data_IF_885432881027
#
_entry.id   IF_885432881027
#
_cell.length_a   1.000
_cell.length_b   1.000
_cell.length_c   1.000
_cell.angle_alpha   90.00
_cell.angle_beta   90.00
_cell.angle_gamma   90.00
#
_symmetry.space_group_name_H-M   'P 1'
#
loop_
_entity.id
_entity.type
_entity.pdbx_description
1 polymer ?
#
# COMPACT_ATOMS: atom_id res chain seq x y z
N UNK A 1 -23.89 10.38 9.39
CA UNK A 1 -23.51 9.51 9.21
C UNK A 1 -22.39 8.88 8.34
N UNK A 2 -20.74 9.39 8.71
CA UNK A 2 -20.14 9.14 8.32
C UNK A 2 -19.65 7.70 7.97
N UNK A 3 -19.84 7.25 7.33
CA UNK A 3 -19.22 5.06 7.30
C UNK A 3 -17.81 5.64 7.21
N UNK A 4 -17.06 5.22 8.20
CA UNK A 4 -15.42 4.99 8.87
C UNK A 4 -14.65 5.04 6.82
N UNK A 5 -13.91 5.48 6.91
CA UNK A 5 -13.28 5.30 5.54
C UNK A 5 -12.39 3.89 5.51
N UNK A 6 -12.36 3.26 5.33
CA UNK A 6 -12.31 1.65 4.71
C UNK A 6 -11.06 1.98 3.54
N UNK A 7 -10.09 2.03 4.04
CA UNK A 7 -9.08 1.63 2.37
C UNK A 7 -7.72 1.83 3.27
N UNK A 8 -7.16 0.96 3.13
CA UNK A 8 -5.28 1.19 3.24
C UNK A 8 -4.90 0.49 1.78
N UNK A 9 -5.21 0.40 0.60
CA UNK A 9 -4.83 -0.19 -0.66
C UNK A 9 -3.10 0.55 -0.89
N UNK A 10 -2.51 1.06 -0.30
CA UNK A 10 -1.27 1.52 -0.45
C UNK A 10 -0.02 0.64 -0.41
N UNK A 11 1.19 0.79 -1.25
CA UNK A 11 2.53 0.78 -1.62
C UNK A 11 2.96 2.20 -1.08
N UNK A 12 3.65 1.20 0.03
CA UNK A 12 5.00 2.03 1.33
C UNK A 12 6.41 1.61 0.71
N UNK A 13 7.19 1.92 0.12
CA UNK A 13 8.38 1.44 -0.63
C UNK A 13 9.42 2.79 -0.30
N UNK A 14 10.65 2.53 0.37
CA UNK A 14 11.43 3.07 0.94
C UNK A 14 11.41 4.54 1.79
N UNK A 15 10.42 4.35 2.23
CA UNK A 15 10.62 5.56 3.44
C UNK A 15 11.23 5.50 4.66
N UNK A 16 12.08 6.25 4.87
CA UNK A 16 13.12 6.23 5.93
C UNK A 16 12.94 7.82 7.04
N UNK A 17 13.35 7.54 8.18
CA UNK A 17 13.15 8.62 9.47
C UNK A 17 14.75 8.77 9.81
N UNK A 18 15.33 9.50 10.38
CA UNK A 18 16.94 9.66 10.33
C UNK A 18 16.61 9.22 12.03
N UNK A 19 15.77 8.81 12.98
CA UNK A 19 15.64 8.88 14.54
C UNK A 19 14.86 8.23 14.53
N UNK A 20 13.46 7.73 14.34
CA UNK A 20 12.81 6.57 14.66
C UNK A 20 11.94 6.79 13.12
N UNK A 21 11.03 5.06 12.96
CA UNK A 21 10.51 4.93 12.20
C UNK A 21 11.12 4.65 10.85
N UNK A 22 10.90 3.36 10.74
CA UNK A 22 11.36 2.71 9.66
C UNK A 22 10.21 2.34 8.80
N UNK A 23 9.92 3.16 7.79
CA UNK A 23 8.49 3.38 7.08
C UNK A 23 7.64 3.47 7.39
N UNK A 24 7.17 3.62 8.59
CA UNK A 24 5.50 3.98 9.45
C UNK A 24 5.79 4.38 11.16
N UNK A 25 5.65 5.05 11.61
CA UNK A 25 5.71 5.76 12.95
C UNK A 25 4.33 6.42 13.61
N UNK A 26 3.76 5.94 14.82
CA UNK A 26 2.70 6.58 15.05
C UNK A 26 3.03 6.67 16.98
N UNK A 27 2.95 7.65 17.32
CA UNK A 27 3.36 8.80 18.71
C UNK A 27 2.64 9.03 19.09
N UNK A 28 0.55 8.98 18.79
CA UNK A 28 -0.09 9.63 19.49
C UNK A 28 -0.61 9.46 20.45
N UNK A 29 -0.25 9.97 21.74
CA UNK A 29 -0.91 9.42 23.06
C UNK A 29 -2.37 9.34 22.62
N UNK A 30 -2.77 8.20 22.76
CA UNK A 30 -4.63 7.60 22.99
C UNK A 30 -5.15 7.96 23.78
N UNK A 31 -6.21 9.29 23.42
CA UNK A 31 -7.23 9.78 24.46
C UNK A 31 -8.41 9.01 23.64
N UNK A 32 -9.66 8.94 24.09
CA UNK A 32 -10.90 8.21 23.91
C UNK A 32 -11.53 9.47 23.31
N UNK A 33 -10.57 10.81 23.29
CA UNK A 33 -11.15 11.83 21.93
C UNK A 33 -10.47 11.66 20.73
N UNK A 34 -9.10 11.11 20.49
CA UNK A 34 -8.36 10.75 19.62
C UNK A 34 -7.78 9.12 19.66
N UNK A 35 -8.38 8.86 18.94
CA UNK A 35 -7.65 7.53 18.40
C UNK A 35 -7.08 7.61 17.39
N UNK A 36 -5.85 7.97 17.76
CA UNK A 36 -4.55 7.75 16.18
C UNK A 36 -4.08 6.21 16.50
N UNK A 37 -5.23 5.19 15.64
CA UNK A 37 -4.59 4.50 14.89
C UNK A 37 -4.33 3.74 13.56
N UNK A 38 -3.33 3.71 13.62
CA UNK A 38 -2.78 3.40 11.71
C UNK A 38 -2.90 2.11 11.22
N UNK A 39 -4.66 2.25 10.52
CA UNK A 39 -5.12 0.89 10.09
C UNK A 39 -4.55 0.28 8.60
N UNK A 40 -3.91 -0.48 8.61
CA UNK A 40 -4.01 -1.65 7.60
C UNK A 40 -4.26 -2.25 6.72
N UNK A 41 -4.87 -2.63 5.47
CA UNK A 41 -5.83 -3.75 4.76
C UNK A 41 -4.97 -3.28 3.44
N UNK A 42 -4.63 -5.17 2.90
CA UNK A 42 -3.80 -4.97 1.69
C UNK A 42 -2.94 -3.92 1.20
N UNK A 43 -2.09 -3.71 2.31
CA UNK A 43 -1.05 -2.85 2.00
C UNK A 43 0.26 -3.44 2.08
N UNK A 44 1.06 -3.21 1.39
CA UNK A 44 2.39 -3.49 1.24
C UNK A 44 3.54 -2.70 1.53
N UNK A 45 4.35 -3.11 2.17
CA UNK A 45 5.64 -2.11 2.84
C UNK A 45 6.82 -2.52 2.62
N UNK A 46 7.98 -2.05 2.41
CA UNK A 46 9.43 -2.64 1.91
C UNK A 46 10.14 -1.43 1.90
N UNK A 47 11.59 -1.76 1.49
CA UNK A 47 12.59 -1.06 1.47
C UNK A 47 13.71 -1.27 2.88
N UNK A 48 13.12 -1.73 3.65
CA UNK A 48 14.47 -2.04 5.16
C UNK A 48 14.24 -2.89 5.71
N UNK A 49 14.97 -3.55 6.21
CA UNK A 49 14.54 -5.10 6.95
C UNK A 49 13.81 -4.71 8.41
N UNK A 50 13.68 -3.91 8.96
CA UNK A 50 12.38 -3.39 10.11
C UNK A 50 11.45 -1.99 9.00
N UNK A 51 10.33 -2.59 8.70
CA UNK A 51 9.24 -1.28 8.36
C UNK A 51 8.53 -0.95 9.17
N UNK A 52 7.90 -1.56 10.36
CA UNK A 52 7.01 -0.65 11.49
C UNK A 52 7.58 -0.56 12.64
N UNK A 53 7.46 0.92 13.17
CA UNK A 53 7.89 0.93 14.76
C UNK A 53 6.88 1.62 15.53
N UNK A 54 6.41 1.06 17.17
CA UNK A 54 5.64 2.46 17.36
C UNK A 54 3.98 1.23 18.04
N UNK A 55 3.60 1.49 18.96
CA UNK A 55 2.89 0.71 19.40
C UNK A 55 1.65 0.80 19.24
N UNK A 56 1.01 1.16 18.41
CA UNK A 56 -0.07 1.72 17.89
C UNK A 56 -0.80 1.37 16.39
N UNK A 57 -0.42 0.10 15.79
CA UNK A 57 -1.14 -0.74 14.38
C UNK A 57 -2.47 -1.39 14.77
N UNK A 58 -3.50 -1.05 13.83
CA UNK A 58 -4.32 -2.61 13.27
C UNK A 58 -4.53 -2.92 12.12
N UNK A 59 -3.54 -4.05 12.25
CA UNK A 59 -3.60 -4.60 10.63
C UNK A 59 -4.98 -5.24 10.80
N UNK A 60 -5.65 -5.04 9.84
CA UNK A 60 -7.19 -5.77 9.23
C UNK A 60 -7.21 -6.69 8.25
N UNK A 61 -6.10 -7.25 8.11
CA UNK A 61 -5.84 -8.24 7.17
C UNK A 61 -5.24 -8.12 6.12
N UNK A 62 -4.24 -8.95 5.63
CA UNK A 62 -3.79 -9.05 3.90
C UNK A 62 -2.73 -7.87 3.65
N UNK A 63 -1.95 -7.69 4.49
CA UNK A 63 -0.87 -6.64 4.57
C UNK A 63 0.28 -7.76 4.35
N UNK A 64 1.43 -7.10 3.44
CA UNK A 64 2.58 -7.35 3.02
C UNK A 64 3.89 -7.06 3.44
N UNK A 65 4.55 -7.00 4.30
CA UNK A 65 6.15 -6.80 4.27
C UNK A 65 7.50 -7.04 4.11
N UNK A 66 8.10 -6.57 3.07
CA UNK A 66 9.47 -7.26 2.73
C UNK A 66 10.48 -6.50 3.72
N UNK A 67 10.60 -7.30 4.53
CA UNK A 67 11.47 -6.75 6.20
C UNK A 67 10.50 -6.68 7.32
N UNK A 68 10.66 -7.41 8.55
CA UNK A 68 9.67 -7.25 9.62
C UNK A 68 8.85 -6.00 10.19
N UNK A 69 7.50 -6.17 10.23
CA UNK A 69 6.59 -5.52 10.54
C UNK A 69 5.72 -5.96 11.94
N UNK A 70 6.53 -5.82 12.91
CA UNK A 70 5.44 -6.38 14.19
C UNK A 70 4.15 -6.22 14.46
N UNK A 71 3.61 -4.95 13.77
CA UNK A 71 2.72 -4.73 14.02
C UNK A 71 1.22 -4.98 12.91
N UNK A 72 1.92 -6.21 11.67
CA UNK A 72 0.61 -7.26 10.94
C UNK A 72 1.07 -8.38 12.00
N UNK A 73 0.06 -8.17 12.40
CA UNK A 73 -0.81 -8.90 13.56
C UNK A 73 -1.81 -10.00 13.44
N UNK A 74 -2.36 -9.99 11.84
CA UNK A 74 -3.04 -11.11 12.05
C UNK A 74 -2.60 -12.27 11.01
N UNK A 75 -3.42 -13.62 11.05
CA UNK A 75 -2.77 -14.58 10.59
C UNK A 75 -2.87 -14.71 8.97
N UNK A 76 -3.39 -13.72 8.71
CA UNK A 76 -3.68 -13.70 6.68
C UNK A 76 -2.48 -12.40 6.42
N UNK A 77 -1.39 -11.97 7.23
CA UNK A 77 -0.91 -10.93 6.82
C UNK A 77 0.54 -11.64 6.28
N UNK A 78 1.61 -10.98 5.57
CA UNK A 78 2.69 -12.06 5.07
C UNK A 78 3.90 -11.28 5.85
N UNK A 79 4.09 -11.12 7.12
CA UNK A 79 5.06 -10.62 7.80
C UNK A 79 6.84 -10.82 7.30
N UNK A 80 7.78 -10.20 7.33
CA UNK A 80 9.26 -10.46 6.76
C UNK A 80 9.32 -11.24 5.62
N UNK A 81 8.45 -11.30 4.84
CA UNK A 81 8.28 -11.75 3.66
C UNK A 81 9.80 -11.82 2.47
N UNK A 82 10.14 -12.57 2.42
CA UNK A 82 11.51 -13.11 1.30
C UNK A 82 11.77 -13.12 -0.08
N UNK A 83 10.58 -13.28 -0.74
CA UNK A 83 10.82 -13.24 -2.27
C UNK A 83 10.58 -11.66 -2.52
N UNK A 84 10.94 -12.27 -4.25
CA UNK A 84 10.50 -11.14 -5.15
C UNK A 84 9.49 -10.55 -4.84
N UNK A 85 9.58 -9.08 -4.42
CA UNK A 85 8.39 -8.35 -4.96
C UNK A 85 7.21 -8.14 -6.78
N UNK A 86 8.68 -8.55 -7.41
CA UNK A 86 8.86 -8.09 -8.92
C UNK A 86 7.43 -6.74 -9.24
N UNK A 87 8.07 -6.06 -8.57
CA UNK A 87 7.32 -4.35 -8.88
C UNK A 87 8.24 -3.15 -9.79
N UNK A 88 7.87 -2.77 -10.77
CA UNK A 88 8.45 -2.36 -11.48
C UNK A 88 8.78 -0.43 -11.18
N UNK A 89 9.72 -0.03 -11.97
CA UNK A 89 10.52 1.19 -11.07
C UNK A 89 9.14 2.21 -11.08
N UNK A 90 9.34 3.29 -9.82
CA UNK A 90 8.53 4.36 -9.56
C UNK A 90 8.60 5.04 -10.77
N UNK A 91 7.66 5.37 -11.52
CA UNK A 91 7.02 6.14 -13.29
C UNK A 91 5.81 6.19 -13.11
N UNK A 92 5.23 7.32 -14.09
CA UNK A 92 3.79 7.17 -14.75
C UNK A 92 3.23 5.68 -15.12
N UNK A 93 2.83 5.13 -14.32
CA UNK A 93 2.06 4.53 -15.20
C UNK A 93 0.32 4.22 -15.39
N UNK A 94 -0.32 5.46 -16.21
CA UNK A 94 -1.30 5.77 -16.33
C UNK A 94 -1.60 6.70 -14.86
N UNK A 95 -2.99 7.07 -15.30
CA UNK A 95 -4.15 7.29 -14.63
C UNK A 95 -4.56 8.99 -14.93
N UNK A 96 -5.71 9.38 -13.97
CA UNK A 96 -6.72 10.57 -14.41
C UNK A 96 -6.12 11.56 -13.74
N UNK A 97 -4.81 11.59 -12.57
CA UNK A 97 -4.02 12.83 -12.45
C UNK A 97 -2.37 11.76 -12.82
N UNK A 98 -1.59 13.21 -13.23
CA UNK A 98 0.26 12.44 -13.35
C UNK A 98 0.47 11.86 -12.02
N UNK A 99 0.78 11.20 -11.70
CA UNK A 99 0.99 10.18 -10.57
C UNK A 99 1.95 9.32 -11.00
N UNK A 100 3.20 9.15 -9.80
CA UNK A 100 3.98 8.28 -10.21
C UNK A 100 3.97 6.91 -9.20
N UNK A 101 3.96 5.71 -9.61
CA UNK A 101 3.22 4.37 -8.88
C UNK A 101 4.59 3.29 -9.07
N UNK A 102 4.86 2.41 -8.21
CA UNK A 102 5.20 0.96 -8.67
C UNK A 102 4.30 0.00 -8.90
N UNK A 103 4.37 -0.17 -10.25
CA UNK A 103 3.34 -1.55 -10.64
C UNK A 103 3.81 -2.73 -10.68
N UNK A 104 3.24 -3.79 -10.13
CA UNK A 104 3.40 -5.75 -10.41
C UNK A 104 3.32 -5.91 -11.46
N UNK A 105 4.30 -6.34 -12.27
CA UNK A 105 5.22 -6.96 -13.25
C UNK A 105 3.90 -8.51 -13.17
N UNK A 106 4.45 -8.65 -13.84
CA UNK A 106 4.05 -10.78 -14.03
C UNK A 106 3.71 -11.52 -13.59
N UNK A 107 3.68 -12.38 -12.53
CA UNK A 107 4.17 -13.59 -11.40
C UNK A 107 4.28 -12.80 -10.32
N UNK A 108 3.97 -11.34 -10.11
CA UNK A 108 4.21 -10.79 -8.66
C UNK A 108 3.34 -11.04 -7.97
N UNK A 109 4.10 -11.96 -6.14
CA UNK A 109 2.99 -12.39 -5.38
C UNK A 109 2.04 -11.49 -4.78
N UNK A 110 2.19 -9.65 -4.76
CA UNK A 110 1.12 -9.02 -4.89
C UNK A 110 -0.31 -9.18 -5.87
N UNK A 111 -0.32 -9.67 -6.88
CA UNK A 111 -1.50 -10.16 -7.96
C UNK A 111 -2.36 -10.96 -7.49
N UNK A 112 -3.97 -10.50 -7.71
CA UNK A 112 -5.07 -11.13 -6.90
C UNK A 112 -4.67 -11.45 -5.60
N UNK A 113 -3.97 -10.86 -5.06
CA UNK A 113 -3.17 -11.55 -3.12
C UNK A 113 -4.12 -10.63 -1.91
N UNK A 114 -5.08 -9.86 -2.51
CA UNK A 114 -5.95 -8.86 -1.18
C UNK A 114 -7.21 -9.58 -0.87
N UNK A 115 -7.91 -8.98 0.23
CA UNK A 115 -8.88 -9.33 1.02
C UNK A 115 -10.14 -8.98 -0.41
N UNK A 116 -10.70 -9.47 -0.97
CA UNK A 116 -12.20 -9.53 -1.92
C UNK A 116 -13.20 -8.59 -1.54
N UNK A 117 -13.13 -8.92 -0.02
CA UNK A 117 -14.03 -7.85 0.69
C UNK A 117 -14.11 -6.29 1.02
N UNK A 118 -12.71 -5.92 1.05
CA UNK A 118 -11.88 -4.79 1.45
C UNK A 118 -11.40 -4.05 0.05
N UNK A 119 -11.71 -4.51 -1.35
CA UNK A 119 -11.41 -4.15 -2.35
C UNK A 119 -12.27 -2.69 -2.83
N UNK A 120 -11.26 -1.70 -3.09
CA UNK A 120 -11.73 -0.42 -3.29
C UNK A 120 -12.21 -0.96 -5.05
N UNK A 121 -13.68 -0.04 -5.42
CA UNK A 121 -13.77 -0.14 -6.92
C UNK A 121 -12.56 0.22 -7.89
N UNK A 122 -11.94 1.20 -7.57
CA UNK A 122 -10.78 1.94 -8.70
C UNK A 122 -9.10 1.58 -7.41
N UNK A 123 -7.95 1.42 -8.38
CA UNK A 123 -7.08 1.46 -7.85
C UNK A 123 -6.10 2.99 -7.71
N UNK A 124 -5.26 3.63 -7.11
CA UNK A 124 -4.82 4.93 -6.76
C UNK A 124 -4.58 5.45 -8.08
N UNK A 125 -4.96 5.01 -9.41
CA UNK A 125 -4.75 5.69 -10.64
C UNK A 125 -5.94 6.03 -10.97
N UNK A 126 -7.03 5.64 -10.41
CA UNK A 126 -8.55 5.48 -10.64
C UNK A 126 -8.89 4.66 -11.79
N UNK A 127 -8.33 3.48 -12.12
CA UNK A 127 -8.42 2.35 -12.64
C UNK A 127 -9.34 1.55 -12.24
N UNK A 128 -10.17 1.15 -12.59
CA UNK A 128 -11.01 -0.28 -12.11
C UNK A 128 -10.22 -1.67 -11.69
N UNK A 129 -10.41 -1.95 -10.30
CA UNK A 129 -9.80 -3.21 -10.02
C UNK A 129 -10.76 -4.46 -10.31
N UNK A 130 -9.86 -5.85 -10.91
CA UNK A 130 -10.04 -6.64 -11.80
C UNK A 130 -10.06 -8.17 -11.03
N UNK A 131 -10.92 -8.62 -11.37
CA UNK A 131 -10.58 -10.13 -9.88
C UNK A 131 -10.37 -9.86 -8.95
N UNK A 132 -9.71 -10.69 -7.72
CA UNK A 132 -9.51 -10.53 -6.46
C UNK A 132 -8.44 -8.95 -6.66
N UNK A 133 -8.59 -7.62 -5.79
CA UNK A 133 -7.78 -6.66 -5.84
C UNK A 133 -6.13 -7.47 -5.30
N UNK A 134 -5.11 -6.25 -6.04
CA UNK A 134 -4.13 -7.02 -5.48
C UNK A 134 -3.87 -6.10 -4.45
N UNK A 135 -2.54 -6.54 -3.76
CA UNK A 135 -1.96 -5.87 -2.69
C UNK A 135 -1.50 -4.69 -3.36
N UNK A 136 -1.51 -3.40 -2.32
CA UNK A 136 -1.01 -2.22 -2.61
C UNK A 136 -1.91 -1.25 -3.11
N UNK A 137 -1.20 0.01 -3.62
CA UNK A 137 -1.80 1.26 -4.57
C UNK A 137 -2.43 0.55 -5.95
N UNK A 138 -1.65 -0.35 -6.42
CA UNK A 138 -1.95 -0.19 -8.25
C UNK A 138 -2.37 -1.73 -8.29
N UNK A 139 -3.07 -1.50 -9.57
CA UNK A 139 -3.98 -2.83 -9.49
C UNK A 139 -3.28 -3.53 -11.39
N UNK A 140 -2.58 -4.25 -11.51
CA UNK A 140 -2.01 -5.30 -12.36
C UNK A 140 -3.31 -5.66 -13.55
N UNK A 141 -3.26 -5.42 -15.20
CA UNK A 141 -3.87 -5.59 -15.78
C UNK A 141 -5.43 -4.75 -15.77
N UNK A 142 -5.29 -3.77 -14.91
CA UNK A 142 -6.07 -2.53 -15.33
C UNK A 142 -5.99 -1.48 -15.86
N UNK A 143 -6.98 -0.95 -16.52
CA UNK A 143 -7.08 -0.06 -17.20
C UNK A 143 -6.51 1.15 -17.05
N UNK A 144 -5.42 1.94 -16.92
CA UNK A 144 -5.58 3.35 -16.63
C UNK A 144 -5.74 4.63 -17.75
N UNK A 145 -6.25 5.68 -17.21
CA UNK A 145 -6.02 6.93 -18.17
C UNK A 145 -4.94 7.07 -18.53
N UNK A 146 -4.65 7.35 -20.13
CA UNK A 146 -3.39 7.79 -20.23
C UNK A 146 -3.46 9.90 -20.74
N UNK A 147 -3.10 10.29 -19.86
CA UNK A 147 -2.53 11.66 -19.28
C UNK A 147 -1.23 11.96 -20.84
N UNK A 148 -1.48 12.12 -22.01
CA UNK A 148 -0.80 12.50 -22.69
C UNK A 148 -0.25 14.01 -22.12
N UNK A 149 0.71 14.18 -21.19
CA UNK A 149 0.98 15.93 -21.45
C UNK A 149 1.78 16.16 -22.33
N UNK A 150 1.19 17.17 -23.21
CA UNK A 150 2.09 17.64 -24.23
C UNK A 150 3.38 18.69 -23.63
N UNK A 151 4.19 17.90 -23.95
CA UNK A 151 5.73 19.31 -23.58
C UNK A 151 5.49 20.06 -24.07
N UNK A 152 5.42 21.06 -23.28
CA UNK A 152 5.68 22.35 -23.03
C UNK A 152 6.96 22.57 -23.46
N UNK A 153 7.97 22.60 -24.49
CA UNK A 153 9.13 22.89 -24.77
C UNK A 153 9.26 24.76 -24.00
N UNK A 154 9.62 24.88 -23.39
CA UNK A 154 10.05 26.45 -22.79
C UNK A 154 11.59 26.39 -24.13
#
# INVERSE_FOLDING_TARGET
>A
MFTRSQGAHATLANNQAAIAGDAIYEDSPQTRANPGVVQLVNTVIFGYPVNCDGGLFQSLGRDLSQGSCASLSTAIDRDAFTGDLLLGNLTYNGGRFPMQTLLPQPGSPLIDAGDPTACQATDQRDASRVGTCDLGAVEYGARAFAVLMPLIKR
#
